data_IF_406625936033
#
_entry.id   IF_406625936033
#
_cell.length_a   1.000
_cell.length_b   1.000
_cell.length_c   1.000
_cell.angle_alpha   90.00
_cell.angle_beta   90.00
_cell.angle_gamma   90.00
#
_symmetry.space_group_name_H-M   'P 1'
#
loop_
_entity.id
_entity.type
_entity.pdbx_description
1 polymer ?
#
# COMPACT_ATOMS: atom_id res chain seq x y z
N UNK A 1 -7.27 -13.65 -20.88
CA UNK A 1 -9.01 -13.52 -20.35
C UNK A 1 -8.64 -11.59 -19.94
N UNK A 2 -9.34 -10.83 -20.66
CA UNK A 2 -9.45 -9.07 -20.62
C UNK A 2 -10.01 -9.05 -18.99
N UNK A 3 -9.61 -8.54 -17.62
CA UNK A 3 -10.08 -8.55 -16.71
C UNK A 3 -11.18 -7.54 -16.59
N UNK A 4 -12.28 -7.58 -15.96
CA UNK A 4 -13.27 -6.67 -16.05
C UNK A 4 -12.74 -5.78 -14.70
N UNK A 5 -12.38 -4.31 -14.93
CA UNK A 5 -11.80 -3.33 -14.38
C UNK A 5 -12.85 -3.20 -13.20
N UNK A 6 -14.10 -3.01 -13.80
CA UNK A 6 -15.14 -2.40 -12.92
C UNK A 6 -15.33 -3.49 -11.54
N UNK A 7 -15.64 -4.68 -12.25
CA UNK A 7 -15.47 -5.79 -11.31
C UNK A 7 -14.30 -5.95 -10.45
N UNK A 8 -13.45 -5.63 -10.58
CA UNK A 8 -11.99 -5.40 -9.98
C UNK A 8 -12.26 -4.25 -8.60
N UNK A 9 -12.56 -3.39 -9.34
CA UNK A 9 -12.83 -1.77 -8.56
C UNK A 9 -14.26 -1.98 -7.20
N UNK A 10 -14.94 -2.79 -7.61
CA UNK A 10 -16.22 -3.28 -6.76
C UNK A 10 -15.11 -4.46 -6.04
N UNK A 11 -14.52 -4.88 -6.09
CA UNK A 11 -14.14 -6.35 -5.19
C UNK A 11 -13.25 -5.88 -4.42
N UNK A 12 -12.11 -4.68 -4.45
CA UNK A 12 -10.87 -3.80 -4.01
C UNK A 12 -12.14 -3.08 -3.06
N UNK A 13 -12.89 -2.04 -3.20
CA UNK A 13 -13.54 -1.48 -2.38
C UNK A 13 -14.15 -2.10 -1.24
N UNK A 14 -14.82 -3.06 -1.72
CA UNK A 14 -15.41 -4.46 -0.52
C UNK A 14 -13.68 -4.77 0.33
N UNK A 15 -13.31 -5.36 -0.06
CA UNK A 15 -12.19 -5.74 0.18
C UNK A 15 -11.12 -4.89 1.08
N UNK A 16 -11.18 -3.61 0.69
CA UNK A 16 -10.36 -2.44 1.48
C UNK A 16 -10.98 -2.40 2.73
N UNK A 17 -12.73 -1.78 2.92
CA UNK A 17 -13.25 -1.58 3.09
C UNK A 17 -13.52 -2.33 4.42
N UNK A 18 -13.36 -3.86 4.20
CA UNK A 18 -13.67 -5.03 5.22
C UNK A 18 -12.56 -4.95 6.32
N UNK A 19 -11.29 -4.52 6.02
CA UNK A 19 -9.63 -4.88 6.65
C UNK A 19 -9.36 -3.72 7.37
N UNK A 20 -10.57 -2.15 6.90
CA UNK A 20 -10.00 -1.17 7.52
C UNK A 20 -9.45 -1.22 9.23
N UNK A 21 -10.57 -1.91 10.21
CA UNK A 21 -10.46 -2.09 11.59
C UNK A 21 -8.72 -2.57 11.59
N UNK A 22 -8.36 -3.93 10.95
CA UNK A 22 -7.44 -4.58 11.28
C UNK A 22 -5.95 -3.56 10.73
N UNK A 23 -5.74 -2.94 9.97
CA UNK A 23 -5.09 -1.74 9.84
C UNK A 23 -5.23 -0.68 10.80
N UNK A 24 -6.31 -0.42 11.62
CA UNK A 24 -6.27 0.90 12.63
C UNK A 24 -5.82 -0.03 14.04
N UNK A 25 -6.03 -1.35 14.43
CA UNK A 25 -5.67 -1.91 15.24
C UNK A 25 -3.92 -2.25 15.17
N UNK A 26 -3.45 -2.46 13.68
CA UNK A 26 -1.96 -2.88 13.46
C UNK A 26 -1.31 -2.03 13.39
N UNK A 27 -1.64 -0.36 13.31
CA UNK A 27 -1.36 0.67 12.58
C UNK A 27 0.36 1.04 13.66
N UNK A 28 0.20 0.81 14.72
CA UNK A 28 1.66 1.05 15.46
C UNK A 28 3.04 0.19 15.21
N UNK A 29 2.65 -1.00 14.93
CA UNK A 29 3.16 -2.14 14.97
C UNK A 29 3.56 -1.99 13.12
N UNK A 30 2.84 -1.63 12.19
CA UNK A 30 3.11 -1.36 10.70
C UNK A 30 3.72 0.29 10.22
N UNK A 31 3.85 1.32 11.69
CA UNK A 31 4.41 2.36 11.38
C UNK A 31 5.55 2.09 11.80
N UNK A 32 6.15 1.04 13.20
CA UNK A 32 7.64 1.11 13.05
C UNK A 32 8.35 0.12 12.38
N UNK A 33 7.76 -1.26 11.39
CA UNK A 33 8.18 -2.11 10.35
C UNK A 33 8.87 -0.96 9.21
N UNK A 34 7.64 -0.10 8.43
CA UNK A 34 7.42 0.08 7.17
C UNK A 34 8.21 2.01 7.23
N UNK A 35 8.51 1.85 8.99
CA UNK A 35 9.28 3.47 9.06
C UNK A 35 10.14 3.71 8.01
N UNK A 36 11.37 3.06 7.60
CA UNK A 36 12.30 3.27 6.56
C UNK A 36 11.46 3.65 5.49
N UNK A 37 10.44 3.52 4.82
CA UNK A 37 9.89 3.61 3.75
C UNK A 37 9.24 5.38 3.74
N UNK A 38 8.44 5.33 5.09
CA UNK A 38 7.53 6.62 5.37
C UNK A 38 8.45 7.64 5.42
N UNK A 39 10.26 7.18 5.61
CA UNK A 39 10.93 8.41 6.28
C UNK A 39 10.82 8.90 4.03
N UNK A 40 11.78 7.41 3.55
CA UNK A 40 12.24 7.80 2.31
C UNK A 40 11.10 8.27 1.45
N UNK A 41 9.82 8.47 1.55
CA UNK A 41 8.77 9.06 0.63
C UNK A 41 8.70 10.51 1.57
N UNK A 42 8.37 10.85 2.60
CA UNK A 42 8.66 12.16 3.03
C UNK A 42 9.89 13.30 2.63
N UNK A 43 11.26 12.67 2.92
CA UNK A 43 12.43 13.11 2.67
C UNK A 43 12.62 13.32 0.89
N UNK A 44 12.12 12.42 -0.10
CA UNK A 44 12.01 12.77 -1.62
C UNK A 44 11.21 13.58 -2.21
N UNK A 45 9.63 13.31 -1.19
CA UNK A 45 9.05 14.87 -1.86
C UNK A 45 9.45 16.09 -1.21
N UNK A 46 10.07 15.98 0.03
CA UNK A 46 10.54 17.05 0.55
C UNK A 46 9.63 17.93 1.07
N UNK A 47 8.48 17.90 1.74
CA UNK A 47 7.29 18.96 1.66
C UNK A 47 8.23 19.76 2.46
N UNK A 48 7.62 21.44 2.11
CA UNK A 48 8.04 22.60 2.67
C UNK A 48 6.91 23.48 3.74
N UNK A 49 6.73 24.56 4.61
CA UNK A 49 5.83 25.03 5.04
C UNK A 49 4.85 25.75 3.84
N UNK A 50 3.60 25.56 4.27
CA UNK A 50 2.93 26.21 3.08
C UNK A 50 2.29 25.38 1.86
N UNK A 51 3.11 24.06 1.68
CA UNK A 51 2.47 23.41 0.68
C UNK A 51 1.47 22.45 1.00
N UNK A 52 0.70 22.65 -0.49
CA UNK A 52 -0.30 21.45 -0.50
C UNK A 52 0.25 20.13 -0.64
N UNK A 53 0.13 18.68 -0.25
CA UNK A 53 0.56 17.75 -0.36
C UNK A 53 -0.21 16.69 -0.91
N UNK A 54 -1.01 15.89 -1.69
CA UNK A 54 -1.72 14.53 -2.14
C UNK A 54 -1.23 13.21 -1.21
N UNK A 55 -1.68 12.90 -0.49
CA UNK A 55 -1.29 11.28 -0.17
C UNK A 55 -2.66 10.37 -0.89
N UNK A 56 -1.67 9.62 -1.97
CA UNK A 56 -2.46 8.77 -2.28
C UNK A 56 -2.95 7.37 -1.81
N UNK A 57 -3.91 6.91 -2.29
CA UNK A 57 -4.28 5.31 -1.51
C UNK A 57 -3.73 5.63 0.61
N UNK A 58 -4.20 6.70 1.29
CA UNK A 58 -3.46 7.28 2.68
C UNK A 58 -3.61 5.44 3.41
N UNK A 59 -4.94 5.15 3.03
CA UNK A 59 -4.86 3.73 4.39
C UNK A 59 -5.48 4.46 5.57
N UNK A 60 -4.76 3.84 6.28
CA UNK A 60 -4.73 4.45 8.15
C UNK A 60 -4.35 6.08 8.26
N UNK A 61 -3.83 6.62 7.02
CA UNK A 61 -2.82 7.89 6.84
C UNK A 61 -1.87 8.45 7.66
N UNK A 62 -1.04 7.37 8.06
CA UNK A 62 0.37 7.56 8.58
C UNK A 62 1.04 7.80 7.78
N UNK A 63 0.98 8.00 6.35
CA UNK A 63 2.33 8.98 5.15
C UNK A 63 1.81 10.23 5.91
N UNK A 64 0.54 10.71 5.42
CA UNK A 64 -0.05 11.74 5.14
C UNK A 64 -0.18 12.74 6.40
N UNK A 65 -0.03 12.38 7.89
CA UNK A 65 0.12 13.15 8.81
C UNK A 65 1.44 13.34 9.21
N UNK A 66 2.22 12.51 8.29
CA UNK A 66 4.14 12.82 8.59
C UNK A 66 3.88 13.96 7.96
N UNK A 67 3.73 14.01 6.83
CA UNK A 67 3.87 14.84 5.92
C UNK A 67 3.07 16.45 6.24
N UNK A 68 2.16 16.07 6.76
CA UNK A 68 1.34 17.35 7.60
C UNK A 68 2.57 18.33 8.76
N UNK A 69 3.13 17.44 9.86
CA UNK A 69 3.94 17.73 10.47
C UNK A 69 4.96 18.55 9.87
N UNK A 70 5.31 18.74 8.44
CA UNK A 70 6.29 19.14 7.44
C UNK A 70 6.05 20.62 6.85
N UNK A 71 4.62 20.28 6.13
CA UNK A 71 3.83 21.70 5.76
C UNK A 71 3.88 22.29 6.69
N UNK A 72 3.45 22.25 7.83
CA UNK A 72 3.04 23.03 8.50
C UNK A 72 1.62 23.12 9.29
N UNK A 73 0.81 24.41 9.63
CA UNK A 73 -0.03 25.07 10.04
C UNK A 73 -1.21 25.78 8.55
N UNK A 74 0.22 26.17 7.99
CA UNK A 74 0.05 27.01 6.93
C UNK A 74 -0.30 26.17 5.63
N UNK A 75 0.34 25.13 5.51
CA UNK A 75 -0.01 24.17 4.42
C UNK A 75 -0.92 22.81 4.85
N UNK A 76 -1.19 22.15 3.71
CA UNK A 76 -2.21 21.37 3.85
C UNK A 76 -1.96 19.96 3.25
N UNK A 77 -1.84 18.64 4.02
CA UNK A 77 -2.47 17.57 3.54
C UNK A 77 -4.14 16.69 2.74
N UNK A 78 -4.30 16.62 1.34
CA UNK A 78 -5.36 16.05 1.19
C UNK A 78 -5.27 15.08 1.06
N UNK A 79 -5.36 13.57 2.28
CA UNK A 79 -5.45 12.21 2.88
C UNK A 79 -6.33 11.75 1.78
N UNK A 80 -6.20 11.39 0.89
CA UNK A 80 -7.10 10.54 -0.23
C UNK A 80 -7.44 9.08 -0.17
N UNK A 81 -8.24 8.20 0.07
CA UNK A 81 -8.40 6.58 -0.11
C UNK A 81 -9.54 6.27 -0.87
N UNK A 82 -9.88 5.33 -2.03
CA UNK A 82 -10.60 5.11 -2.09
C UNK A 82 -11.77 4.30 -1.20
N UNK A 83 -11.42 4.31 -0.36
CA UNK A 83 -12.05 3.24 0.74
C UNK A 83 -12.92 4.30 1.90
N UNK A 84 -13.92 4.94 2.01
CA UNK A 84 -14.48 5.45 2.69
C UNK A 84 -14.22 5.03 4.43
N UNK A 85 -13.99 3.77 4.38
CA UNK A 85 -13.87 2.94 5.89
C UNK A 85 -12.01 3.74 6.40
N UNK A 86 -11.22 3.40 5.19
CA UNK A 86 -9.99 3.78 5.46
C UNK A 86 -9.97 5.17 5.63
N UNK A 87 -10.62 6.36 4.92
CA UNK A 87 -10.47 7.76 5.17
C UNK A 87 -11.40 7.80 6.28
N UNK A 88 -12.07 7.21 7.02
CA UNK A 88 -12.57 7.47 8.68
C UNK A 88 -11.24 6.94 9.37
N UNK A 89 -10.78 5.90 9.24
CA UNK A 89 -9.53 5.86 10.33
C UNK A 89 -8.64 6.61 10.13
N UNK A 90 -8.31 7.46 8.88
CA UNK A 90 -7.94 8.27 8.92
C UNK A 90 -7.58 9.58 9.06
N UNK A 91 -8.73 9.85 9.58
CA UNK A 91 -9.76 10.87 10.26
C UNK A 91 -9.47 10.61 12.01
N UNK A 92 -9.61 9.68 12.17
CA UNK A 92 -9.73 9.17 13.58
C UNK A 92 -8.35 9.48 14.44
N UNK A 93 -7.44 9.06 13.57
CA UNK A 93 -5.88 8.81 13.82
C UNK A 93 -5.51 10.60 13.27
N UNK A 94 -5.57 11.43 12.90
CA UNK A 94 -5.50 12.75 12.45
C UNK A 94 -6.15 13.55 13.59
N UNK A 95 -7.07 13.31 13.57
CA UNK A 95 -7.97 14.30 14.88
C UNK A 95 -7.40 13.53 16.67
N UNK A 96 -6.99 12.50 16.83
CA UNK A 96 -6.18 11.99 17.63
C UNK A 96 -4.74 12.80 17.88
N UNK A 97 -4.47 13.33 17.38
CA UNK A 97 -3.12 13.73 16.74
C UNK A 97 -2.86 15.14 16.90
N UNK A 98 -4.55 15.88 17.10
CA UNK A 98 -4.74 17.24 17.02
C UNK A 98 -4.49 18.23 15.76
N UNK A 99 -4.10 17.30 14.70
CA UNK A 99 -3.90 17.73 13.54
C UNK A 99 -4.84 18.55 12.83
N UNK A 100 -4.67 20.02 12.86
CA UNK A 100 -6.06 20.95 11.78
C UNK A 100 -5.82 20.82 10.33
N UNK A 101 -4.61 20.25 9.49
CA UNK A 101 -4.07 20.94 8.35
C UNK A 101 -4.22 19.66 7.42
N UNK A 102 -4.91 18.46 7.81
CA UNK A 102 -5.30 17.54 6.80
C UNK A 102 -6.83 17.65 6.61
N UNK A 103 -7.34 17.60 5.31
CA UNK A 103 -8.40 17.32 4.57
C UNK A 103 -8.26 16.15 4.17
N UNK A 104 -9.62 14.80 4.60
CA UNK A 104 -9.70 13.27 4.30
C UNK A 104 -11.31 13.28 3.60
N UNK A 105 -10.37 12.84 2.14
CA UNK A 105 -10.89 12.73 0.94
C UNK A 105 -11.67 11.35 0.21
N UNK A 106 -12.60 10.80 0.23
CA UNK A 106 -12.71 9.45 -0.92
C UNK A 106 -12.86 9.95 -2.09
N UNK A 107 -11.47 9.60 -2.58
CA UNK A 107 -11.12 9.52 -4.02
C UNK A 107 -10.71 8.10 -4.73
N UNK A 108 -11.67 8.05 -6.32
CA UNK A 108 -10.67 7.22 -7.04
C UNK A 108 -9.41 7.99 -7.42
N UNK A 109 -8.63 7.54 -7.40
CA UNK A 109 -6.65 8.07 -8.11
C UNK A 109 -6.98 7.76 -9.29
N UNK A 110 -7.95 7.48 -10.08
CA UNK A 110 -8.09 6.76 -11.34
C UNK A 110 -8.55 7.86 -12.07
N UNK A 111 -9.56 8.53 -11.03
CA UNK A 111 -10.28 9.77 -12.09
C UNK A 111 -10.55 10.91 -10.52
N UNK A 112 -9.81 11.52 -10.20
CA UNK A 112 -9.61 12.57 -9.12
C UNK A 112 -10.70 14.02 -9.40
N UNK A 113 -11.60 14.01 -8.35
CA UNK A 113 -12.38 15.10 -8.45
C UNK A 113 -11.03 16.31 -7.91
N UNK A 114 -9.87 16.70 -8.13
CA UNK A 114 -9.37 17.46 -8.16
C UNK A 114 -8.97 18.58 -9.62
N UNK A 115 -8.39 19.64 -9.07
CA UNK A 115 -8.09 20.70 -10.29
C UNK A 115 -6.88 20.38 -10.94
N UNK A 116 -6.59 20.88 -11.97
CA UNK A 116 -4.98 20.30 -12.85
C UNK A 116 -4.11 21.99 -11.95
N UNK A 117 -2.88 20.95 -11.30
CA UNK A 117 -2.11 21.93 -11.29
C UNK A 117 -2.26 22.37 -9.74
N UNK A 118 -3.03 21.56 -8.68
CA UNK A 118 -3.41 21.93 -7.69
C UNK A 118 -2.79 21.71 -6.26
N UNK A 119 -1.54 20.89 -6.49
CA UNK A 119 -0.86 20.01 -5.31
C UNK A 119 0.90 20.58 -5.87
N UNK A 120 1.88 20.59 -4.89
CA UNK A 120 2.71 20.60 -4.77
C UNK A 120 3.53 19.52 -4.81
N UNK A 121 2.90 18.41 -4.13
CA UNK A 121 3.94 17.10 -4.32
C UNK A 121 2.60 15.95 -4.19
N UNK A 122 3.26 14.58 -4.18
CA UNK A 122 2.52 13.65 -4.36
C UNK A 122 2.95 12.55 -3.62
N UNK A 123 2.42 11.83 -2.55
CA UNK A 123 2.91 10.61 -1.55
C UNK A 123 1.94 9.20 -1.72
N UNK A 124 2.48 8.61 -2.19
CA UNK A 124 1.65 6.99 -2.27
C UNK A 124 2.34 6.07 -1.93
N UNK A 125 2.12 5.08 -0.51
CA UNK A 125 2.90 4.09 -0.15
C UNK A 125 2.09 2.83 -0.74
N UNK A 126 2.44 1.89 -1.93
CA UNK A 126 1.68 0.84 -1.73
C UNK A 126 0.36 0.83 -2.64
N UNK A 127 -0.15 2.12 -2.85
CA UNK A 127 -0.98 2.11 -3.72
C UNK A 127 -1.35 1.67 -5.26
N UNK A 128 -0.67 2.55 -5.82
CA UNK A 128 -0.69 2.10 -7.44
C UNK A 128 -0.55 1.41 -8.38
N UNK A 129 0.24 -0.56 -7.56
CA UNK A 129 0.35 -1.63 -7.82
C UNK A 129 -1.64 -1.99 -7.46
N UNK A 130 -2.02 -1.96 -7.09
CA UNK A 130 -3.35 -2.15 -6.63
C UNK A 130 -4.44 -1.49 -7.41
N UNK A 131 -4.16 -0.84 -8.16
CA UNK A 131 -5.58 0.16 -8.76
C UNK A 131 -6.00 -0.75 -10.00
N UNK A 132 -7.15 -0.81 -10.45
CA UNK A 132 -7.39 -1.26 -11.43
C UNK A 132 -6.50 -0.79 -12.96
N UNK A 133 -6.48 0.42 -13.57
CA UNK A 133 -5.69 0.79 -13.96
C UNK A 133 -4.30 2.21 -14.02
N UNK A 134 -3.64 1.45 -12.95
CA UNK A 134 -2.21 2.20 -12.42
C UNK A 134 -1.55 3.01 -13.05
N UNK A 135 -1.58 3.13 -14.82
CA UNK A 135 -1.28 4.20 -15.82
C UNK A 135 -2.07 5.59 -16.02
N UNK A 136 -3.68 5.11 -15.67
CA UNK A 136 -4.77 6.16 -15.45
C UNK A 136 -4.71 6.90 -14.19
N UNK A 137 -4.39 6.32 -13.52
CA UNK A 137 -4.24 7.01 -11.69
C UNK A 137 -2.77 7.74 -11.86
N UNK A 138 -2.13 7.33 -12.34
CA UNK A 138 -0.32 8.25 -12.74
C UNK A 138 -0.57 9.31 -13.52
N UNK A 139 -1.39 9.09 -14.50
CA UNK A 139 -2.08 10.23 -15.66
C UNK A 139 -2.79 11.07 -14.42
N UNK A 140 -3.51 10.96 -13.71
CA UNK A 140 -4.24 11.90 -13.48
C UNK A 140 -3.28 12.59 -11.72
N UNK A 141 -2.76 11.83 -11.26
CA UNK A 141 -1.34 12.16 -10.57
C UNK A 141 -0.97 13.51 -11.01
N UNK A 142 -0.35 13.04 -12.42
CA UNK A 142 0.50 14.13 -13.33
C UNK A 142 -0.69 15.02 -13.39
N UNK A 143 -1.53 14.61 -13.93
CA UNK A 143 -2.77 16.37 -13.90
C UNK A 143 -2.37 17.24 -13.08
N UNK A 144 -3.04 16.57 -11.35
CA UNK A 144 -2.62 17.50 -10.46
C UNK A 144 -1.82 17.79 -9.63
N UNK A 145 -0.86 17.80 -10.27
CA UNK A 145 0.49 18.17 -9.58
C UNK A 145 0.93 18.91 -10.34
N UNK A 146 1.61 20.18 -9.76
CA UNK A 146 2.29 21.21 -10.75
C UNK A 146 3.43 21.07 -11.47
N UNK A 147 3.67 21.51 -12.30
CA UNK A 147 4.75 21.60 -12.74
C UNK A 147 6.05 21.47 -12.16
N UNK A 148 7.15 20.65 -12.59
CA UNK A 148 8.13 20.20 -11.44
C UNK A 148 8.13 19.83 -10.13
N UNK A 149 6.62 19.48 -9.95
CA UNK A 149 6.48 18.93 -8.61
C UNK A 149 6.79 17.62 -8.33
N UNK A 150 6.86 17.17 -7.26
CA UNK A 150 7.94 15.70 -6.99
C UNK A 150 6.42 14.89 -6.76
N UNK A 151 6.77 13.58 -7.17
CA UNK A 151 5.86 12.32 -6.40
C UNK A 151 7.14 11.09 -6.68
N UNK A 152 6.62 11.42 -5.32
CA UNK A 152 7.43 9.79 -4.24
C UNK A 152 6.40 8.84 -3.80
N UNK A 153 6.66 7.54 -4.42
CA UNK A 153 5.75 6.77 -4.03
C UNK A 153 6.60 5.55 -3.72
N UNK A 154 5.88 4.03 -3.33
CA UNK A 154 6.16 2.71 -2.88
C UNK A 154 5.37 1.99 -3.46
N UNK A 155 6.28 0.58 -4.13
CA UNK A 155 5.52 -0.30 -4.47
C UNK A 155 6.33 -1.43 -4.20
N UNK A 156 5.88 -2.60 -3.89
CA UNK A 156 6.11 -4.06 -3.44
C UNK A 156 7.09 -4.36 -4.67
N UNK A 157 8.72 -5.05 -4.75
CA UNK A 157 9.02 -6.07 -5.11
C UNK A 157 8.69 -7.57 -6.36
N UNK A 158 9.31 -8.02 -6.78
CA UNK A 158 8.72 -8.84 -6.89
C UNK A 158 8.78 -10.37 -5.96
N UNK A 159 7.55 -10.95 -5.89
CA UNK A 159 7.40 -12.16 -5.22
C UNK A 159 8.46 -13.22 -4.15
N UNK A 160 9.79 -13.29 -5.02
CA UNK A 160 11.19 -13.98 -4.44
C UNK A 160 11.58 -13.26 -3.66
N UNK A 161 11.19 -11.52 -3.68
CA UNK A 161 11.96 -10.22 -2.38
C UNK A 161 10.82 -9.97 -1.65
N UNK A 162 9.61 -11.04 -1.74
CA UNK A 162 8.69 -10.54 -0.30
C UNK A 162 7.87 -11.55 0.21
N UNK A 163 8.63 -12.97 0.76
CA UNK A 163 8.22 -13.76 0.65
C UNK A 163 7.26 -13.96 1.93
N UNK A 164 7.33 -13.17 3.08
CA UNK A 164 6.35 -12.97 4.29
C UNK A 164 5.03 -12.64 3.44
N UNK A 165 4.85 -12.25 2.27
CA UNK A 165 3.32 -12.48 1.22
C UNK A 165 3.20 -13.93 0.47
N UNK A 166 4.36 -13.95 -0.05
CA UNK A 166 4.36 -14.45 -1.42
C UNK A 166 4.26 -16.18 -0.76
N UNK A 167 5.08 -16.36 0.12
CA UNK A 167 4.96 -18.06 0.78
C UNK A 167 2.97 -18.30 1.07
N UNK A 168 2.26 -17.37 2.07
CA UNK A 168 0.81 -17.49 2.22
C UNK A 168 0.21 -17.71 0.97
N UNK A 169 0.35 -16.62 0.32
CA UNK A 169 -0.52 -16.90 -0.92
C UNK A 169 -0.09 -18.01 -1.98
N UNK A 170 1.31 -18.08 -1.93
CA UNK A 170 1.44 -19.69 -2.53
C UNK A 170 1.45 -20.90 -2.22
N UNK A 171 0.40 -21.01 -1.19
CA UNK A 171 -0.22 -22.08 -0.92
C UNK A 171 -1.38 -22.28 -0.83
N UNK A 172 -2.04 -20.69 -0.40
CA UNK A 172 -3.19 -20.53 -1.06
C UNK A 172 -3.74 -21.51 -2.38
N UNK A 173 -2.80 -21.06 -3.48
CA UNK A 173 -3.38 -21.12 -4.55
C UNK A 173 -2.54 -22.81 -4.98
N UNK A 174 -2.13 -23.42 -4.37
CA UNK A 174 -1.45 -24.90 -4.23
C UNK A 174 -2.29 -25.58 -3.76
N UNK A 175 -3.29 -25.36 -2.46
CA UNK A 175 -4.68 -25.79 -1.99
C UNK A 175 -5.86 -25.82 -2.88
N UNK A 176 -5.74 -24.67 -3.95
CA UNK A 176 -7.04 -24.32 -5.01
C UNK A 176 -8.21 -23.53 -4.24
N UNK A 177 -7.47 -22.45 -3.14
CA UNK A 177 -8.20 -21.58 -2.48
C UNK A 177 -8.06 -20.46 -3.01
N UNK A 178 -6.94 -20.20 -3.67
CA UNK A 178 -7.03 -18.86 -4.63
C UNK A 178 -6.54 -19.24 -6.27
N UNK A 179 -6.87 -18.64 -7.07
CA UNK A 179 -6.54 -18.75 -8.46
C UNK A 179 -4.67 -18.19 -8.68
N UNK A 180 -4.19 -18.80 -9.61
CA UNK A 180 -2.75 -18.39 -9.85
C UNK A 180 -2.69 -16.58 -9.96
N UNK A 181 -1.99 -16.10 -10.04
CA UNK A 181 -2.04 -14.53 -10.41
C UNK A 181 -1.65 -14.30 -11.99
N UNK A 182 -2.88 -13.80 -12.38
CA UNK A 182 -2.39 -13.51 -13.98
C UNK A 182 -1.54 -12.11 -14.64
N UNK A 183 -0.61 -12.20 -15.28
CA UNK A 183 0.10 -11.42 -15.10
C UNK A 183 -0.46 -9.82 -16.01
N UNK A 184 0.10 -9.10 -15.62
CA UNK A 184 -0.33 -7.63 -15.95
C UNK A 184 -1.92 -7.47 -14.71
N UNK A 185 -2.09 -8.18 -14.48
CA UNK A 185 -3.56 -7.80 -12.90
C UNK A 185 -3.15 -7.45 -12.18
N UNK A 186 -3.79 -6.16 -11.43
CA UNK A 186 -3.71 -5.70 -10.30
C UNK A 186 -3.15 -6.39 -9.26
N UNK A 187 -2.34 -6.22 -8.70
CA UNK A 187 -1.92 -6.69 -7.13
C UNK A 187 -0.87 -6.19 -6.13
N UNK A 188 -0.56 -7.22 -5.61
CA UNK A 188 0.61 -6.88 -4.70
C UNK A 188 2.15 -6.51 -5.37
N UNK A 189 1.96 -7.08 -6.43
CA UNK A 189 3.47 -7.33 -7.14
C UNK A 189 3.41 -7.05 -8.50
N UNK A 190 2.03 -6.75 -8.95
CA UNK A 190 1.80 -6.39 -10.39
C UNK A 190 2.98 -4.80 -10.95
N UNK A 191 3.68 -4.55 -9.87
CA UNK A 191 4.58 -3.25 -10.28
C UNK A 191 6.02 -4.21 -9.70
N UNK A 192 6.36 -4.96 -9.67
CA UNK A 192 7.56 -5.73 -9.21
C UNK A 192 8.44 -5.50 -10.53
N UNK A 193 8.45 -5.41 -11.40
CA UNK A 193 9.44 -5.15 -12.29
C UNK A 193 9.54 -3.43 -12.50
N UNK A 194 10.89 -3.12 -13.02
CA UNK A 194 11.07 -1.79 -12.45
C UNK A 194 10.93 -1.38 -14.37
N UNK A 195 11.26 -2.11 -14.77
CA UNK A 195 10.32 -1.92 -16.99
C UNK A 195 9.18 -0.97 -16.30
N UNK A 196 8.31 -1.80 -16.04
CA UNK A 196 6.70 -1.84 -15.97
C UNK A 196 6.52 0.24 -15.42
N UNK A 197 7.34 0.13 -14.06
CA UNK A 197 7.89 1.86 -13.48
C UNK A 197 7.69 2.23 -14.14
N UNK A 198 8.87 2.43 -14.94
CA UNK A 198 9.52 3.19 -15.84
C UNK A 198 8.51 3.49 -17.06
N UNK A 199 7.88 2.43 -17.94
CA UNK A 199 7.15 2.45 -18.84
C UNK A 199 6.06 3.43 -18.07
N UNK A 200 5.42 2.86 -16.99
CA UNK A 200 3.92 3.64 -17.03
C UNK A 200 4.22 5.12 -16.37
N UNK A 201 4.70 5.40 -15.52
CA UNK A 201 5.71 6.89 -15.08
C UNK A 201 5.85 7.95 -16.52
N UNK A 202 6.39 7.16 -17.30
CA UNK A 202 6.75 8.07 -18.47
C UNK A 202 5.86 8.16 -19.41
N UNK A 203 4.56 7.64 -19.94
CA UNK A 203 3.82 7.42 -20.26
C UNK A 203 2.37 8.31 -19.91
N UNK A 204 2.97 8.33 -18.63
CA UNK A 204 2.14 9.28 -17.58
C UNK A 204 2.32 10.78 -17.75
N UNK A 205 3.41 10.83 -18.41
CA UNK A 205 3.95 12.07 -18.49
C UNK A 205 4.83 12.95 -17.83
N UNK A 206 5.51 11.82 -17.16
CA UNK A 206 6.61 12.55 -16.00
C UNK A 206 8.03 12.13 -16.96
N UNK A 207 8.96 12.98 -16.64
CA UNK A 207 10.70 12.28 -16.97
C UNK A 207 10.82 10.49 -16.59
N UNK A 208 11.90 10.43 -16.75
CA UNK A 208 12.12 8.62 -16.28
C UNK A 208 12.52 8.80 -14.99
N UNK A 209 11.95 7.77 -14.44
CA UNK A 209 11.81 7.66 -12.81
C UNK A 209 13.51 7.39 -12.20
N UNK A 210 13.69 7.94 -10.75
CA UNK A 210 14.38 7.08 -10.18
C UNK A 210 14.38 6.12 -9.35
N UNK A 211 14.30 4.89 -9.29
CA UNK A 211 14.28 3.96 -8.52
C UNK A 211 15.55 3.60 -7.72
N UNK A 212 15.12 3.42 -5.75
CA UNK A 212 15.65 2.75 -5.20
C UNK A 212 15.08 1.81 -4.36
N UNK A 213 15.74 0.42 -4.18
CA UNK A 213 15.63 -0.36 -3.10
C UNK A 213 15.34 0.07 -1.87
N UNK A 214 14.60 -0.62 -1.11
CA UNK A 214 14.19 -0.25 0.15
C UNK A 214 13.92 -1.71 0.86
N UNK A 215 14.85 -1.98 2.07
CA UNK A 215 14.63 -3.49 2.69
C UNK A 215 14.66 -3.31 3.87
N UNK A 216 13.72 -4.11 4.48
CA UNK A 216 13.25 -4.62 6.00
C UNK A 216 12.98 -5.68 6.53
N UNK A 217 12.45 -5.90 6.88
CA UNK A 217 11.69 -7.23 7.92
C UNK A 217 10.77 -7.13 8.27
N UNK A 218 9.71 -7.98 8.14
CA UNK A 218 8.46 -8.67 8.57
C UNK A 218 8.59 -8.95 10.15
N UNK A 219 8.36 -8.74 11.62
CA UNK A 219 9.22 -9.21 12.49
C UNK A 219 7.55 -9.42 12.98
N UNK A 220 7.52 -10.81 13.41
CA UNK A 220 6.22 -11.10 14.21
C UNK A 220 7.04 -12.22 15.65
N UNK A 221 6.16 -11.79 16.50
CA UNK A 221 6.48 -12.39 18.02
C UNK A 221 6.56 -13.81 17.73
N UNK A 222 5.57 -14.60 16.92
CA UNK A 222 5.23 -15.68 16.73
C UNK A 222 4.92 -16.20 15.61
N UNK A 223 4.25 -17.31 15.57
CA UNK A 223 3.34 -18.04 14.31
C UNK A 223 2.26 -16.95 14.61
N UNK A 224 1.92 -16.92 15.41
CA UNK A 224 0.09 -16.78 15.74
C UNK A 224 -0.06 -15.55 15.44
N UNK A 225 1.12 -14.34 16.19
CA UNK A 225 1.19 -13.04 15.20
C UNK A 225 1.39 -12.82 13.87
N UNK A 226 1.49 -13.98 13.30
CA UNK A 226 2.14 -13.92 12.02
C UNK A 226 0.92 -13.68 10.95
N UNK A 227 0.12 -15.06 11.47
CA UNK A 227 -1.19 -15.78 11.47
C UNK A 227 -1.96 -14.43 11.34
N UNK A 228 -2.30 -13.97 12.66
CA UNK A 228 -3.37 -13.03 13.27
C UNK A 228 -3.12 -11.48 12.34
N UNK A 229 -1.52 -11.68 12.10
CA UNK A 229 -1.62 -10.26 11.74
C UNK A 229 -1.98 -10.30 10.27
N UNK A 230 -1.74 -11.45 9.22
CA UNK A 230 -2.33 -12.00 7.88
C UNK A 230 -3.77 -11.66 7.62
N UNK A 231 -4.39 -12.26 8.78
CA UNK A 231 -5.97 -12.15 8.46
C UNK A 231 -6.36 -10.57 8.89
N UNK A 232 -5.55 -10.01 9.55
CA UNK A 232 -6.03 -8.49 10.24
C UNK A 232 -5.90 -7.78 8.62
N UNK A 233 -4.67 -7.61 7.92
CA UNK A 233 -3.99 -6.99 6.96
C UNK A 233 -4.56 -7.57 5.31
N UNK A 234 -4.90 -8.65 5.95
CA UNK A 234 -4.15 -9.54 4.03
C UNK A 234 -5.53 -9.17 2.97
N UNK A 235 -6.19 -8.12 3.16
CA UNK A 235 -7.19 -8.20 2.10
C UNK A 235 -7.57 -9.71 1.76
N UNK A 236 -7.28 -9.90 -0.27
CA UNK A 236 -8.15 -10.75 -0.60
C UNK A 236 -7.55 -12.04 0.10
N UNK A 237 -6.66 -12.42 0.92
CA UNK A 237 -5.62 -13.24 1.21
C UNK A 237 -6.61 -14.14 2.63
N UNK A 238 -6.92 -12.76 3.63
CA UNK A 238 -7.35 -13.03 4.28
C UNK A 238 -9.21 -13.47 4.13
N UNK A 239 -9.62 -12.68 3.41
CA UNK A 239 -10.69 -12.79 3.16
C UNK A 239 -10.87 -14.40 2.40
N UNK A 240 -10.18 -15.39 1.60
CA UNK A 240 -10.29 -16.26 1.34
C UNK A 240 -9.95 -17.65 2.29
N UNK A 241 -8.92 -17.29 2.86
CA UNK A 241 -9.04 -18.27 4.53
C UNK A 241 -10.23 -17.86 5.76
N UNK A 242 -10.70 -16.68 5.57
CA UNK A 242 -12.16 -17.00 6.31
C UNK A 242 -13.20 -17.52 5.69
N UNK A 243 -13.22 -17.63 4.68
CA UNK A 243 -14.60 -18.49 3.72
C UNK A 243 -13.84 -19.99 3.73
N UNK A 244 -13.09 -20.29 4.35
CA UNK A 244 -12.93 -21.70 4.46
C UNK A 244 -13.47 -22.49 5.94
N UNK A 245 -14.05 -23.98 5.57
CA UNK A 245 -14.25 -24.58 6.31
C UNK A 245 -13.35 -25.11 7.24
N UNK A 246 -13.44 -25.03 8.95
CA UNK A 246 -12.39 -25.55 9.96
C UNK A 246 -11.09 -26.34 10.14
N UNK A 247 -11.71 -27.39 9.26
CA UNK A 247 -10.60 -28.12 9.05
C UNK A 247 -9.93 -27.93 7.70
N UNK A 248 -10.34 -27.08 6.60
CA UNK A 248 -9.47 -26.76 6.05
C UNK A 248 -8.93 -25.43 5.99
N UNK A 249 -8.99 -24.72 6.84
CA UNK A 249 -8.52 -23.83 7.59
C UNK A 249 -7.21 -24.22 8.15
N UNK A 250 -8.07 -25.06 9.43
CA UNK A 250 -6.36 -25.41 10.21
C UNK A 250 -5.41 -26.21 9.65
N UNK A 251 -5.59 -27.14 8.07
CA UNK A 251 -4.70 -27.47 6.90
C UNK A 251 -4.09 -26.78 6.35
N UNK A 252 -4.45 -25.31 6.31
CA UNK A 252 -4.03 -24.05 5.51
C UNK A 252 -3.00 -23.40 6.78
N UNK A 253 -3.34 -23.53 7.45
CA UNK A 253 -2.66 -22.54 8.43
C UNK A 253 -1.58 -23.61 8.92
N UNK A 254 -1.24 -24.82 8.74
CA UNK A 254 -0.40 -25.94 9.05
C UNK A 254 0.68 -25.82 7.78
N UNK A 255 -0.01 -25.60 6.57
CA UNK A 255 0.97 -25.90 5.50
C UNK A 255 1.57 -24.51 5.52
N UNK A 256 1.14 -23.36 5.74
CA UNK A 256 1.62 -21.95 6.28
C UNK A 256 2.72 -21.98 6.87
N UNK A 257 2.67 -22.57 8.28
CA UNK A 257 3.87 -22.61 9.34
C UNK A 257 4.64 -23.29 8.57
N UNK A 258 4.22 -24.26 7.71
CA UNK A 258 5.80 -25.10 7.17
C UNK A 258 6.64 -24.19 5.92
N UNK A 259 5.69 -23.38 5.44
CA UNK A 259 6.26 -22.93 4.57
C UNK A 259 7.09 -21.55 5.13
N UNK A 260 6.85 -20.88 5.93
CA UNK A 260 7.56 -19.77 6.33
C UNK A 260 8.73 -20.34 7.65
N UNK A 261 8.48 -21.56 7.86
CA UNK A 261 9.75 -21.75 8.99
C UNK A 261 10.91 -21.89 8.37
N UNK A 262 11.41 -21.60 7.61
CA UNK A 262 12.78 -20.80 7.44
C UNK A 262 13.28 -19.74 7.99
N UNK A 263 12.27 -18.74 8.08
CA UNK A 263 12.19 -17.68 9.04
C UNK A 263 11.95 -17.17 10.16
N UNK A 264 11.98 -18.79 10.65
CA UNK A 264 11.78 -18.47 12.50
C UNK A 264 13.00 -18.77 12.86
N UNK A 265 13.19 -17.94 13.87
CA UNK A 265 14.55 -17.23 14.77
C UNK A 265 14.54 -18.30 15.94
N UNK A 266 15.63 -18.66 16.64
CA UNK A 266 15.61 -19.16 17.90
C UNK A 266 14.67 -19.21 19.21
N UNK A 267 14.49 -18.13 19.15
CA UNK A 267 13.83 -17.63 19.99
C UNK A 267 12.30 -17.99 19.77
N UNK A 268 12.12 -18.05 18.79
CA UNK A 268 10.56 -18.44 17.95
C UNK A 268 9.73 -17.40 17.20
N UNK A 269 10.93 -16.22 17.09
CA UNK A 269 10.30 -15.34 16.78
C UNK A 269 10.17 -15.52 15.32
N UNK A 270 9.69 -14.74 14.41
CA UNK A 270 9.88 -14.86 13.13
C UNK A 270 10.36 -13.24 12.30
N UNK A 271 11.09 -13.52 11.44
CA UNK A 271 11.82 -12.32 10.82
C UNK A 271 11.96 -12.73 9.23
N UNK A 272 10.78 -11.91 8.55
CA UNK A 272 10.85 -12.26 7.30
C UNK A 272 11.23 -11.23 6.30
N UNK A 273 12.18 -11.39 4.98
CA UNK A 273 12.32 -10.26 4.15
C UNK A 273 11.79 -9.59 3.52
N UNK A 274 11.52 -8.28 3.67
CA UNK A 274 10.74 -7.43 2.81
C UNK A 274 11.58 -6.26 1.67
N UNK A 275 11.41 -6.08 0.81
CA UNK A 275 11.99 -5.19 -0.15
C UNK A 275 10.62 -4.63 -1.16
N UNK A 276 10.61 -3.46 -1.58
CA UNK A 276 9.59 -2.20 -2.43
C UNK A 276 10.80 -1.35 -2.82
N UNK A 277 10.63 -1.02 -4.11
CA UNK A 277 11.13 -0.19 -5.01
C UNK A 277 10.18 1.12 -4.10
N UNK A 278 10.94 2.49 -4.09
CA UNK A 278 11.08 3.82 -3.62
C UNK A 278 10.96 4.45 -4.97
N UNK A 279 10.38 5.11 -5.54
CA UNK A 279 10.07 5.72 -7.03
C UNK A 279 10.10 6.91 -6.68
N UNK A 280 10.70 7.79 -7.41
CA UNK A 280 10.78 9.50 -7.27
C UNK A 280 10.82 9.77 -8.76
N UNK A 281 9.85 10.60 -8.92
CA UNK A 281 9.67 11.14 -10.49
C UNK A 281 9.25 12.64 -10.37
N UNK A 282 9.59 13.31 -11.48
CA UNK A 282 9.17 14.98 -11.19
C UNK A 282 8.28 15.07 -12.96
#
# INVERSE_FOLDING_TARGET
MTIDLDAYREESLATWGAVASGWEERREWMTEITGAVNVWLVEKVDPRPGQVVLDVAAGPGDLGLAVADRVGEDGRVISSDFSPNMSAVARRNGDARGLRNVEYRVLDAERMDLDDDSVDGVVCRWGYMLMADPGAALAETRRVLRDGGPLAFAVWMSADRNPWAALPAKTLVRRGHLPPPEPGAPGMFALGDPSRIRELVTQAGFAEPALEEITFDFRYADFDDLWDTMLQLGGSLARAINALPDDERQATRDDIAESVEPYRSDDGSYAAPASTWGVLAR
#
